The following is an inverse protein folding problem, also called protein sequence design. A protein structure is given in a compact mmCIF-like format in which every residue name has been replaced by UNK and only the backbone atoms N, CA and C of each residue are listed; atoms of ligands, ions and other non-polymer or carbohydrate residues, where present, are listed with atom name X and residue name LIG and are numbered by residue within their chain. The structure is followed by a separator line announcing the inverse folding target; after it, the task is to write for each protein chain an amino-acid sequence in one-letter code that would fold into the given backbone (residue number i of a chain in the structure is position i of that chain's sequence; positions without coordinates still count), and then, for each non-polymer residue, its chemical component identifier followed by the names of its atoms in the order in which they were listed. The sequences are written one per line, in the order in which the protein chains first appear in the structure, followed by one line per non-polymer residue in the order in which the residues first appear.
data_IF_141808058928
#
_entry.id   IF_141808058928
#
_cell.length_a   1.000
_cell.length_b   1.000
_cell.length_c   1.000
_cell.angle_alpha   90.00
_cell.angle_beta   90.00
_cell.angle_gamma   90.00
#
_symmetry.space_group_name_H-M   'P 1'
#
loop_
_entity.id
_entity.type
_entity.pdbx_description
1 polymer ?
#
# COMPACT_ATOMS: atom_id res chain seq x y z
N UNK A 1 13.63 6.82 -61.09
CA UNK A 1 14.22 5.54 -59.81
C UNK A 1 14.59 5.75 -58.85
N UNK A 2 14.96 6.70 -58.04
CA UNK A 2 15.56 7.23 -56.89
C UNK A 2 14.17 7.75 -55.76
N UNK A 3 13.24 8.25 -56.40
CA UNK A 3 12.06 8.90 -56.16
C UNK A 3 10.96 8.07 -55.67
N UNK A 4 10.85 6.66 -56.38
CA UNK A 4 9.92 5.40 -55.71
C UNK A 4 10.55 4.51 -54.24
N UNK A 5 12.15 4.61 -54.75
CA UNK A 5 12.22 3.95 -53.26
C UNK A 5 12.44 5.16 -52.37
N UNK A 6 12.72 6.24 -52.67
CA UNK A 6 12.65 6.82 -50.72
C UNK A 6 10.80 6.52 -50.81
N UNK A 7 9.64 6.69 -51.45
CA UNK A 7 8.42 6.35 -51.08
C UNK A 7 8.27 5.58 -50.38
N UNK A 8 8.45 4.40 -51.19
CA UNK A 8 8.28 2.79 -50.77
C UNK A 8 9.27 2.93 -48.60
N UNK A 9 10.39 3.66 -48.80
CA UNK A 9 11.02 3.63 -47.42
C UNK A 9 9.92 4.12 -46.08
N UNK A 10 9.69 5.73 -47.15
CA UNK A 10 8.66 6.57 -45.97
C UNK A 10 7.19 5.73 -45.83
N UNK A 11 6.94 4.90 -46.35
CA UNK A 11 5.31 4.35 -46.25
C UNK A 11 5.93 3.13 -45.68
N UNK A 12 6.54 2.37 -45.54
CA UNK A 12 7.26 1.60 -44.51
C UNK A 12 7.48 1.52 -43.27
N UNK A 13 8.32 2.82 -43.24
CA UNK A 13 8.55 3.74 -41.49
C UNK A 13 6.93 3.50 -41.04
N UNK A 14 6.33 4.24 -41.62
CA UNK A 14 4.92 4.84 -40.84
C UNK A 14 4.29 3.15 -40.75
N UNK A 15 3.97 2.56 -41.14
CA UNK A 15 3.73 1.47 -41.13
C UNK A 15 4.22 0.80 -39.75
N UNK A 16 5.50 0.47 -39.87
CA UNK A 16 6.02 0.18 -38.82
C UNK A 16 5.69 0.93 -36.92
N UNK A 17 5.65 2.34 -37.39
CA UNK A 17 5.47 3.52 -36.22
C UNK A 17 3.71 3.40 -35.80
N UNK A 18 3.22 2.85 -36.96
CA UNK A 18 1.23 2.67 -36.53
C UNK A 18 1.46 1.40 -36.23
N UNK A 19 2.38 0.26 -36.55
CA UNK A 19 2.05 -1.39 -35.30
C UNK A 19 2.89 -0.87 -34.29
N UNK A 20 3.43 -0.04 -34.22
CA UNK A 20 4.85 -0.30 -32.79
C UNK A 20 3.46 0.79 -31.83
N UNK A 21 3.50 2.05 -32.39
CA UNK A 21 1.96 2.72 -31.35
C UNK A 21 0.36 1.51 -31.20
N UNK A 22 0.41 0.87 -32.05
CA UNK A 22 -0.96 -0.10 -31.41
C UNK A 22 -1.05 -0.85 -30.87
N UNK A 23 0.52 -1.50 -31.06
CA UNK A 23 0.96 -2.66 -29.73
C UNK A 23 1.27 -1.76 -28.11
N UNK A 24 1.40 -0.60 -28.58
CA UNK A 24 1.76 0.63 -27.12
C UNK A 24 0.48 0.61 -26.72
N UNK A 25 -0.35 1.14 -27.15
CA UNK A 25 -2.08 1.53 -27.07
C UNK A 25 -2.11 0.22 -26.42
N UNK A 26 -2.24 -0.90 -26.64
CA UNK A 26 -2.90 -2.63 -26.39
C UNK A 26 -1.86 -2.52 -25.12
N UNK A 27 -0.78 -2.79 -24.95
CA UNK A 27 0.03 -2.54 -23.52
C UNK A 27 -0.26 -1.49 -22.69
N UNK A 28 -0.97 -0.69 -22.84
CA UNK A 28 -1.15 0.35 -21.90
C UNK A 28 -2.39 0.48 -21.60
N UNK A 29 -3.37 -0.25 -22.78
CA UNK A 29 -4.84 -1.16 -22.61
C UNK A 29 -5.09 -2.00 -21.60
N UNK A 30 -4.20 -2.59 -21.19
CA UNK A 30 -3.79 -3.40 -20.40
C UNK A 30 -3.82 -3.01 -18.39
N UNK A 31 -3.84 -1.67 -18.84
CA UNK A 31 -3.85 -1.06 -17.38
C UNK A 31 -5.44 -1.00 -16.94
N UNK A 32 -5.69 -1.72 -16.81
CA UNK A 32 -7.15 -2.06 -16.01
C UNK A 32 -7.76 -0.20 -15.63
N UNK A 33 -8.84 -0.03 -16.31
CA UNK A 33 -9.69 1.00 -15.89
C UNK A 33 -10.30 0.66 -14.63
N UNK A 34 -10.63 -0.55 -14.28
CA UNK A 34 -11.06 -1.69 -13.09
C UNK A 34 -10.49 -0.51 -11.94
N UNK A 35 -9.43 0.50 -11.53
CA UNK A 35 -9.03 0.90 -10.88
C UNK A 35 -9.27 2.09 -10.24
N UNK A 36 -10.17 3.02 -11.30
CA UNK A 36 -10.59 4.27 -10.71
C UNK A 36 -12.07 4.28 -10.14
N UNK A 37 -13.10 3.22 -9.91
CA UNK A 37 -14.30 2.42 -10.18
C UNK A 37 -14.11 1.95 -8.78
N UNK A 38 -13.14 1.15 -8.37
CA UNK A 38 -13.21 0.47 -6.74
C UNK A 38 -12.59 1.35 -6.22
N UNK A 39 -12.07 2.51 -6.73
CA UNK A 39 -11.16 3.78 -5.37
C UNK A 39 -12.57 4.51 -4.82
N UNK A 40 -13.35 4.59 -5.40
CA UNK A 40 -14.92 5.18 -4.86
C UNK A 40 -15.72 4.22 -3.76
N UNK A 41 -15.57 3.07 -4.51
CA UNK A 41 -15.89 2.00 -3.46
C UNK A 41 -15.24 1.86 -1.56
N UNK A 42 -14.22 2.02 -2.35
CA UNK A 42 -13.06 1.52 -0.63
C UNK A 42 -12.89 3.18 0.02
N UNK A 43 -13.60 4.44 -0.51
CA UNK A 43 -13.51 5.34 0.38
C UNK A 43 -14.45 4.98 1.95
N UNK A 44 -15.46 4.40 1.24
CA UNK A 44 -16.77 4.09 2.55
C UNK A 44 -16.26 2.88 3.57
N UNK A 45 -15.02 3.66 4.29
CA UNK A 45 -14.49 2.22 5.53
C UNK A 45 -15.35 1.81 5.97
N UNK A 46 -15.68 0.62 6.50
CA UNK A 46 -16.34 -0.17 7.69
C UNK A 46 -16.72 0.43 8.90
N UNK A 47 -17.84 0.94 9.57
CA UNK A 47 -18.30 1.85 10.92
C UNK A 47 -17.59 0.23 11.84
N UNK A 48 -17.40 0.61 12.99
CA UNK A 48 -17.26 0.07 13.91
C UNK A 48 -17.62 -1.45 14.27
N UNK A 49 -19.31 -0.88 14.03
CA UNK A 49 -20.59 -1.79 13.97
C UNK A 49 -20.60 -2.86 13.60
N UNK A 50 -20.35 -2.59 11.92
CA UNK A 50 -20.07 -3.54 10.89
C UNK A 50 -18.88 -4.51 10.91
N UNK A 51 -17.34 -4.12 11.66
CA UNK A 51 -16.19 -5.11 11.68
C UNK A 51 -16.91 -5.91 12.59
N UNK A 52 -17.46 -5.17 13.75
CA UNK A 52 -17.28 -6.30 14.65
C UNK A 52 -18.42 -7.07 14.96
N UNK A 53 -19.66 -6.69 13.88
CA UNK A 53 -20.47 -7.78 13.50
C UNK A 53 -19.56 -8.93 12.31
N UNK A 54 -19.15 -8.59 11.87
CA UNK A 54 -18.25 -9.31 10.76
C UNK A 54 -17.56 -10.38 11.66
N UNK A 55 -16.94 -10.29 12.39
CA UNK A 55 -16.16 -10.69 13.65
C UNK A 55 -16.81 -11.69 14.36
N UNK A 56 -17.88 -10.97 15.00
CA UNK A 56 -18.79 -11.90 15.31
C UNK A 56 -20.09 -13.05 14.69
N UNK A 57 -19.93 -12.75 13.42
CA UNK A 57 -21.05 -13.75 13.01
C UNK A 57 -19.78 -14.65 12.20
N UNK A 58 -18.80 -14.18 12.11
CA UNK A 58 -17.41 -14.99 11.30
C UNK A 58 -16.43 -15.87 12.35
N UNK A 59 -16.68 -15.95 13.97
CA UNK A 59 -16.05 -15.77 14.63
C UNK A 59 -15.29 -17.63 14.90
N UNK A 60 -16.02 -18.47 14.08
CA UNK A 60 -15.68 -19.77 13.98
C UNK A 60 -15.11 -20.18 12.80
N UNK A 61 -14.70 -19.35 11.62
CA UNK A 61 -14.58 -19.53 10.43
C UNK A 61 -13.36 -18.50 9.55
N UNK A 62 -12.72 -17.56 10.88
CA UNK A 62 -11.97 -16.38 10.44
C UNK A 62 -10.39 -17.46 10.02
N UNK A 63 -9.93 -16.84 9.04
CA UNK A 63 -8.80 -17.11 8.37
C UNK A 63 -7.54 -16.46 9.78
N UNK A 64 -6.45 -16.62 9.36
CA UNK A 64 -5.43 -17.11 10.49
C UNK A 64 -4.74 -15.01 10.40
N UNK A 65 -4.94 -14.76 9.06
CA UNK A 65 -4.68 -13.34 8.99
C UNK A 65 -6.09 -12.26 9.14
N UNK A 66 -6.76 -13.28 9.53
CA UNK A 66 -8.20 -12.28 9.84
C UNK A 66 -8.32 -11.81 11.22
N UNK A 67 -8.75 -10.48 11.50
CA UNK A 67 -8.98 -10.53 13.10
C UNK A 67 -8.81 -8.78 13.36
N UNK A 68 -8.15 -8.23 14.60
CA UNK A 68 -7.80 -7.58 14.96
C UNK A 68 -6.93 -6.89 15.16
N UNK A 69 -5.88 -5.94 14.82
CA UNK A 69 -4.47 -5.95 15.28
C UNK A 69 -4.14 -4.62 15.38
N UNK A 70 -3.03 -4.30 16.37
CA UNK A 70 -2.00 -3.13 16.53
C UNK A 70 -1.36 -2.82 15.81
N UNK A 71 -0.91 -2.02 14.94
CA UNK A 71 0.29 -1.73 14.21
C UNK A 71 1.12 -1.07 14.76
N UNK A 72 2.44 -1.75 14.71
CA UNK A 72 3.80 -0.58 14.97
C UNK A 72 4.57 -0.74 13.86
N UNK A 73 5.34 0.28 13.83
CA UNK A 73 5.88 0.85 12.64
C UNK A 73 7.83 1.20 13.17
N UNK A 74 8.78 1.15 12.61
CA UNK A 74 9.89 1.48 12.89
C UNK A 74 10.62 2.07 11.28
N UNK A 75 11.14 3.34 11.24
CA UNK A 75 11.08 3.99 10.23
C UNK A 75 13.02 4.22 10.23
N UNK A 76 13.42 3.94 9.38
CA UNK A 76 14.89 4.19 9.03
C UNK A 76 15.02 4.97 7.60
N UNK A 77 15.93 6.64 7.85
CA UNK A 77 16.21 7.64 6.74
C UNK A 77 17.69 6.95 6.45
N UNK A 78 17.55 7.28 5.63
CA UNK A 78 18.84 6.94 4.92
C UNK A 78 19.65 7.94 3.66
N UNK A 79 20.21 9.10 3.88
CA UNK A 79 20.55 9.59 2.66
C UNK A 79 22.33 9.30 2.08
N UNK A 80 22.34 9.30 0.81
CA UNK A 80 23.41 8.62 0.25
C UNK A 80 24.08 7.14 0.78
N UNK A 81 22.86 6.19 1.21
CA UNK A 81 23.71 4.88 1.57
C UNK A 81 23.71 5.05 3.04
N UNK A 82 23.92 6.29 3.94
CA UNK A 82 24.25 6.07 5.12
C UNK A 82 23.18 6.45 5.95
N UNK A 83 23.12 5.86 7.08
CA UNK A 83 21.87 5.61 7.92
C UNK A 83 22.13 6.43 8.76
N UNK A 84 20.70 7.91 8.53
CA UNK A 84 21.00 9.13 9.24
C UNK A 84 20.13 8.72 10.80
N UNK A 85 19.02 8.10 10.78
CA UNK A 85 18.01 8.17 11.59
C UNK A 85 17.19 6.84 12.33
N UNK A 86 16.46 6.73 12.95
CA UNK A 86 15.43 5.33 12.96
C UNK A 86 14.86 5.64 14.43
N UNK A 87 13.45 5.71 14.25
CA UNK A 87 12.32 6.07 14.57
C UNK A 87 11.41 4.98 14.84
N UNK A 88 10.87 4.84 16.15
CA UNK A 88 9.79 3.79 16.84
C UNK A 88 8.85 4.29 17.01
N UNK A 89 7.47 3.67 16.02
CA UNK A 89 6.35 3.91 17.43
C UNK A 89 5.54 2.42 17.28
N UNK A 90 5.23 2.11 18.82
CA UNK A 90 5.00 0.66 18.88
C UNK A 90 3.63 0.16 18.45
N UNK A 91 3.15 1.63 19.01
CA UNK A 91 1.12 1.01 19.31
C UNK A 91 1.13 2.43 17.40
N UNK A 92 1.10 2.73 16.55
CA UNK A 92 1.03 3.94 15.76
C UNK A 92 -0.79 3.66 15.38
N UNK A 93 -1.48 2.41 15.30
CA UNK A 93 -2.82 2.53 15.08
C UNK A 93 -3.76 1.04 15.42
N UNK A 94 -4.43 1.20 15.21
CA UNK A 94 -5.61 0.01 15.50
C UNK A 94 -6.20 -0.39 14.00
N UNK A 95 -6.31 -1.72 13.71
CA UNK A 95 -6.36 -1.98 12.14
C UNK A 95 -7.51 -3.57 12.69
N UNK A 96 -8.13 -3.53 11.60
CA UNK A 96 -9.19 -4.32 11.06
C UNK A 96 -8.67 -5.37 9.65
N UNK A 97 -8.21 -6.45 9.85
CA UNK A 97 -8.14 -7.24 8.30
C UNK A 97 -9.46 -8.37 8.48
N UNK A 98 -10.38 -7.77 7.51
CA UNK A 98 -11.72 -8.62 6.92
C UNK A 98 -11.34 -9.12 5.47
N UNK A 99 -12.04 -10.16 5.12
CA UNK A 99 -12.20 -10.93 4.18
C UNK A 99 -13.57 -10.34 3.24
N UNK A 100 -12.59 -9.86 2.23
CA UNK A 100 -13.89 -9.80 0.80
C UNK A 100 -13.29 -10.48 -0.12
N UNK A 101 -14.16 -11.08 -0.40
CA UNK A 101 -13.65 -12.16 -1.78
C UNK A 101 -12.37 -12.65 -1.88
N UNK A 102 -11.28 -12.58 -2.44
CA UNK A 102 -10.24 -12.88 -2.56
C UNK A 102 -9.46 -11.93 -1.61
N UNK A 103 -9.61 -10.83 -1.24
CA UNK A 103 -9.01 -10.28 -0.44
C UNK A 103 -8.86 -9.85 0.78
N UNK A 104 -7.56 -9.66 1.39
CA UNK A 104 -8.24 -9.47 2.84
C UNK A 104 -7.82 -7.98 2.87
N UNK A 105 -8.76 -7.50 3.39
CA UNK A 105 -8.76 -5.71 3.39
C UNK A 105 -8.63 -4.73 4.91
N UNK A 106 -7.99 -3.69 4.31
CA UNK A 106 -7.50 -3.64 6.01
C UNK A 106 -8.34 -2.38 6.13
N UNK A 107 -8.97 -2.17 7.57
CA UNK A 107 -9.83 -0.81 7.92
C UNK A 107 -9.57 -0.19 9.25
N UNK A 108 -9.60 1.15 9.75
CA UNK A 108 -9.00 1.83 10.54
C UNK A 108 -10.33 1.19 12.00
N UNK A 109 -9.88 0.65 12.77
CA UNK A 109 -10.36 0.28 13.90
C UNK A 109 -11.59 1.19 14.08
N UNK A 110 -11.64 2.44 14.10
CA UNK A 110 -12.53 3.76 14.68
C UNK A 110 -13.55 4.12 13.43
N UNK A 111 -13.39 3.42 12.19
CA UNK A 111 -14.34 3.54 11.42
C UNK A 111 -13.78 4.92 10.34
N UNK A 112 -13.04 5.64 11.16
CA UNK A 112 -12.36 6.58 10.31
C UNK A 112 -11.79 6.72 8.83
N UNK A 113 -11.67 7.73 7.59
CA UNK A 113 -10.74 7.26 6.49
C UNK A 113 -9.51 7.10 7.10
N UNK A 114 -8.62 6.09 6.19
CA UNK A 114 -7.67 6.19 5.96
C UNK A 114 -6.64 7.05 4.36
N UNK A 115 -5.82 7.34 4.99
CA UNK A 115 -4.97 7.81 3.72
C UNK A 115 -4.10 6.82 2.96
N UNK A 116 -4.63 5.64 2.73
CA UNK A 116 -4.36 4.62 2.04
C UNK A 116 -5.00 3.98 1.89
N UNK A 117 -5.13 2.70 0.63
CA UNK A 117 -6.21 1.48 0.63
C UNK A 117 -5.09 0.98 1.03
N UNK A 118 -5.31 -0.60 1.54
CA UNK A 118 -4.21 -1.70 1.67
C UNK A 118 -5.08 -2.95 1.43
N UNK A 119 -4.34 -4.02 1.25
CA UNK A 119 -5.08 -5.76 1.43
C UNK A 119 -3.64 -5.98 1.30
N UNK A 120 -3.61 -7.70 1.66
CA UNK A 120 -3.69 -8.75 1.74
C UNK A 120 -3.89 -9.68 0.93
N UNK A 121 -3.57 -10.32 -0.43
CA UNK A 121 -3.77 -12.05 -0.91
C UNK A 121 -2.98 -12.58 -0.11
N UNK A 122 -3.65 -13.58 -0.42
CA UNK A 122 -3.30 -15.10 0.22
C UNK A 122 -2.01 -15.57 -1.12
N UNK A 123 -0.96 -15.88 -0.91
CA UNK A 123 -0.05 -16.98 -1.83
C UNK A 123 -0.25 -18.50 -1.66
N UNK A 124 0.83 -19.15 -2.73
CA UNK A 124 0.46 -20.64 -2.78
C UNK A 124 1.23 -20.97 -1.23
N UNK A 125 2.10 -19.79 -1.20
CA UNK A 125 3.02 -20.28 0.63
C UNK A 125 2.39 -20.17 1.92
N UNK A 126 2.01 -21.09 2.79
CA UNK A 126 1.33 -20.78 4.25
C UNK A 126 2.07 -19.63 4.91
N UNK A 127 1.01 -18.89 5.19
CA UNK A 127 1.88 -17.49 6.21
C UNK A 127 2.27 -16.50 5.67
N UNK A 128 2.59 -16.81 4.25
CA UNK A 128 3.33 -15.64 3.46
C UNK A 128 1.81 -15.05 1.89
N UNK A 129 2.13 -13.79 2.44
CA UNK A 129 0.63 -12.52 1.62
C UNK A 129 1.51 -11.78 0.99
N UNK A 130 0.91 -11.52 -0.35
CA UNK A 130 1.21 -10.37 -1.20
C UNK A 130 0.30 -9.06 -0.71
N UNK A 131 1.11 -7.92 -0.09
CA UNK A 131 0.84 -7.02 0.46
C UNK A 131 0.52 -5.78 -0.88
N UNK A 132 -0.22 -5.19 -1.09
CA UNK A 132 -0.98 -3.59 -1.95
C UNK A 132 -1.15 -2.63 -0.86
N UNK A 133 -0.68 -1.60 -0.85
CA UNK A 133 -0.69 -0.36 -0.67
C UNK A 133 -0.94 0.65 -1.33
N UNK A 134 -2.20 1.39 -1.80
CA UNK A 134 -1.91 2.67 -2.67
C UNK A 134 -2.40 4.04 -2.22
N UNK A 135 -1.33 4.92 -1.87
CA UNK A 135 -1.36 5.88 -1.40
C UNK A 135 -2.43 7.35 -1.96
N UNK A 136 -3.20 7.41 -1.61
CA UNK A 136 -4.65 8.42 -2.33
C UNK A 136 -4.07 9.78 -1.98
N UNK A 137 -2.91 10.39 -1.49
CA UNK A 137 -2.52 11.82 -1.38
C UNK A 137 -1.33 11.76 -2.80
N UNK A 138 -0.67 10.91 -2.75
CA UNK A 138 0.54 11.06 -3.64
C UNK A 138 0.57 10.24 -4.92
N UNK A 139 -0.91 9.19 -5.18
CA UNK A 139 -1.33 8.17 -5.89
C UNK A 139 -0.25 6.93 -6.17
N UNK A 140 1.27 6.85 -5.23
CA UNK A 140 1.94 6.04 -5.21
C UNK A 140 1.12 4.92 -4.86
N UNK A 141 1.52 4.02 -5.30
CA UNK A 141 1.74 2.10 -5.30
C UNK A 141 2.83 1.48 -4.41
N UNK A 142 3.21 0.67 -3.80
CA UNK A 142 3.53 -0.15 -2.87
C UNK A 142 3.24 -1.83 -3.00
N UNK A 143 4.07 -2.54 -3.37
CA UNK A 143 3.65 -4.03 -3.17
C UNK A 143 5.02 -4.78 -2.70
N UNK A 144 4.85 -5.61 -1.61
CA UNK A 144 5.64 -6.65 -0.85
C UNK A 144 4.98 -7.43 -0.38
N UNK A 145 5.60 -8.30 0.24
CA UNK A 145 5.28 -9.48 0.67
C UNK A 145 5.41 -9.68 2.57
N UNK A 146 3.97 -10.17 2.76
CA UNK A 146 4.25 -9.83 4.22
C UNK A 146 4.26 -11.49 4.84
N UNK A 147 4.70 -11.38 5.94
CA UNK A 147 5.11 -12.69 6.45
C UNK A 147 3.95 -12.77 8.13
N UNK A 148 3.06 -14.14 8.25
CA UNK A 148 2.23 -14.33 9.29
C UNK A 148 3.25 -15.35 10.54
N UNK A 149 3.57 -14.67 11.14
CA UNK A 149 4.09 -15.52 12.45
C UNK A 149 3.38 -16.00 13.38
N UNK A 150 3.26 -17.38 13.66
CA UNK A 150 2.71 -17.94 14.72
C UNK A 150 1.32 -17.22 14.85
N UNK A 151 0.80 -17.11 13.80
CA UNK A 151 -0.84 -16.68 13.55
C UNK A 151 -1.04 -15.07 14.49
N UNK A 152 -0.34 -14.69 15.32
CA UNK A 152 -0.45 -13.33 16.07
C UNK A 152 0.56 -12.31 15.57
N UNK A 153 2.14 -12.61 14.72
CA UNK A 153 2.63 -11.38 14.15
C UNK A 153 2.27 -11.45 13.07
N UNK A 154 1.85 -10.66 12.06
CA UNK A 154 2.38 -10.27 10.94
C UNK A 154 3.81 -9.03 10.74
N UNK A 155 4.62 -9.46 9.95
CA UNK A 155 5.80 -8.41 9.51
C UNK A 155 6.15 -8.27 8.24
N UNK A 156 6.07 -7.36 7.50
CA UNK A 156 6.50 -6.60 6.10
C UNK A 156 8.00 -5.34 6.40
N UNK A 157 8.30 -5.21 5.44
CA UNK A 157 9.02 -3.87 4.81
C UNK A 157 8.94 -3.95 3.36
N UNK A 158 8.71 -2.19 3.27
CA UNK A 158 9.44 -1.88 2.24
C UNK A 158 9.69 0.02 1.68
N UNK A 159 10.60 0.69 1.08
CA UNK A 159 11.01 2.17 1.59
C UNK A 159 9.80 3.24 0.70
N UNK A 160 9.90 3.50 1.42
CA UNK A 160 8.75 5.07 1.11
C UNK A 160 8.94 5.48 -0.30
N UNK A 161 7.91 5.38 -0.97
CA UNK A 161 7.88 6.13 -2.17
C UNK A 161 8.42 7.61 -2.18
N UNK A 162 8.63 7.59 -3.63
CA UNK A 162 9.17 8.98 -4.12
C UNK A 162 8.25 10.01 -3.74
N UNK A 163 6.67 10.13 -4.00
CA UNK A 163 5.77 10.81 -3.45
C UNK A 163 5.85 10.95 -2.01
N UNK A 164 5.45 10.39 -1.32
CA UNK A 164 5.81 10.16 0.03
C UNK A 164 6.69 10.84 0.86
N UNK A 165 8.31 10.98 0.01
CA UNK A 165 9.36 11.52 0.20
C UNK A 165 9.12 12.57 0.04
N UNK A 166 8.44 13.31 -0.68
CA UNK A 166 8.54 14.48 -1.22
C UNK A 166 7.40 15.28 -0.46
N UNK A 167 6.30 14.90 -0.07
CA UNK A 167 5.05 15.42 0.68
C UNK A 167 5.88 15.68 2.45
N UNK A 168 6.66 14.17 3.20
CA UNK A 168 6.78 14.13 4.34
C UNK A 168 7.91 15.71 4.20
N UNK A 169 9.31 15.66 3.66
CA UNK A 169 10.29 16.36 4.28
C UNK A 169 10.59 17.51 3.37
N UNK A 170 9.39 17.79 2.12
CA UNK A 170 9.55 18.99 1.28
C UNK A 170 8.89 19.38 1.23
N UNK A 171 7.23 19.38 1.08
CA UNK A 171 6.48 19.84 0.99
C UNK A 171 5.39 20.27 2.55
N UNK A 172 5.89 19.38 3.67
CA UNK A 172 5.36 19.65 4.68
C UNK A 172 5.82 19.87 6.10
N UNK A 173 7.26 18.91 5.80
CA UNK A 173 8.14 18.58 6.65
C UNK A 173 9.01 19.86 7.59
N UNK A 174 10.31 19.64 7.98
CA UNK A 174 11.24 19.89 8.57
C UNK A 174 12.00 20.93 7.64
N UNK A 175 12.38 20.34 6.33
CA UNK A 175 13.36 20.51 5.17
C UNK A 175 11.84 21.27 3.79
N UNK A 176 11.05 22.14 4.67
CA UNK A 176 9.70 22.69 3.51
C UNK A 176 10.74 23.59 3.27
N UNK A 177 10.33 23.63 1.10
CA UNK A 177 11.27 24.24 0.39
C UNK A 177 12.41 24.02 0.04
N UNK A 178 13.56 23.30 0.78
CA UNK A 178 14.72 23.31 0.35
C UNK A 178 14.94 22.57 -0.41
N UNK A 179 15.55 23.27 -1.63
CA UNK A 179 15.84 23.07 -2.99
C UNK A 179 16.91 21.40 -3.18
N UNK A 180 17.62 21.85 -2.12
CA UNK A 180 18.98 20.66 -1.71
C UNK A 180 17.98 19.50 -1.24
N UNK A 181 17.54 19.25 -0.39
CA UNK A 181 16.39 18.05 -0.08
C UNK A 181 15.81 17.96 -1.25
N UNK A 182 14.90 18.45 -2.17
CA UNK A 182 14.16 18.10 -3.24
C UNK A 182 15.22 17.31 -4.42
N UNK A 183 16.41 17.55 -4.58
CA UNK A 183 17.67 17.39 -5.45
C UNK A 183 17.67 15.89 -4.79
N UNK A 184 17.96 15.73 -3.84
CA UNK A 184 18.51 14.20 -2.74
C UNK A 184 17.34 13.16 -3.26
N UNK A 185 16.48 13.70 -2.99
CA UNK A 185 14.97 13.12 -3.60
C UNK A 185 14.79 12.16 -4.63
N UNK A 186 14.85 13.45 -5.40
CA UNK A 186 14.95 13.35 -6.99
C UNK A 186 16.25 12.70 -7.83
N UNK A 187 17.31 12.92 -7.41
CA UNK A 187 18.21 11.69 -7.23
C UNK A 187 18.19 10.59 -7.21
N UNK A 188 16.95 10.01 -5.94
CA UNK A 188 17.37 8.81 -5.77
C UNK A 188 17.96 8.65 -4.35
N UNK A 189 18.72 9.69 -3.88
CA UNK A 189 19.49 9.53 -2.67
C UNK A 189 19.44 9.04 -1.21
N UNK A 190 17.75 9.93 -1.31
CA UNK A 190 17.04 9.68 0.03
C UNK A 190 16.30 8.30 0.11
N UNK A 191 16.27 7.52 0.93
CA UNK A 191 15.52 6.32 1.43
C UNK A 191 14.99 6.33 2.70
N UNK A 192 13.76 6.29 2.71
CA UNK A 192 12.69 5.62 3.95
C UNK A 192 12.48 4.54 4.14
N UNK A 193 13.40 3.45 4.73
CA UNK A 193 12.92 2.51 4.88
C UNK A 193 11.57 2.15 6.28
N UNK A 194 10.56 1.64 5.64
CA UNK A 194 9.46 1.12 6.93
C UNK A 194 9.66 -0.30 7.09
N UNK A 195 9.49 -0.96 8.39
CA UNK A 195 9.66 -2.24 8.77
C UNK A 195 8.34 -2.04 9.75
N UNK A 196 7.07 -2.71 9.57
CA UNK A 196 6.26 -3.06 9.85
C UNK A 196 5.98 -4.22 10.42
N UNK A 197 5.01 -3.73 12.13
CA UNK A 197 5.42 -4.95 12.79
C UNK A 197 3.73 -4.85 13.16
N UNK A 198 2.93 -6.24 12.98
CA UNK A 198 1.34 -6.05 13.37
C UNK A 198 1.08 -6.89 14.71
N UNK A 199 0.56 -6.95 15.66
CA UNK A 199 0.09 -7.88 16.57
C UNK A 199 -1.11 -7.85 17.11
N UNK A 200 -1.59 -8.97 17.03
CA UNK A 200 -2.80 -9.51 16.85
C UNK A 200 -3.27 -9.88 18.28
N UNK A 201 -4.73 -9.00 18.32
CA UNK A 201 -5.10 -8.95 19.93
C UNK A 201 -6.17 -10.35 20.03
N UNK A 202 -5.40 -10.89 20.95
CA UNK A 202 -5.45 -12.35 20.80
C UNK A 202 -6.80 -13.30 21.01
N UNK A 203 -7.78 -12.16 21.76
CA UNK A 203 -9.14 -13.14 21.18
C UNK A 203 -10.50 -11.78 21.01
N UNK A 204 -11.40 -12.49 20.69
CA UNK A 204 -12.87 -11.21 20.51
C UNK A 204 -13.32 -10.76 21.72
N UNK A 205 -12.89 -11.91 23.08
CA UNK A 205 -13.44 -11.16 24.37
C UNK A 205 -12.67 -10.33 24.82
N UNK A 206 -11.33 -10.43 24.48
CA UNK A 206 -10.32 -9.19 24.89
C UNK A 206 -10.70 -7.91 24.16
N UNK A 207 -11.39 -7.58 22.99
CA UNK A 207 -11.71 -7.04 22.27
C UNK A 207 -12.77 -6.15 23.21
N UNK A 208 -13.90 -7.00 23.91
CA UNK A 208 -14.99 -6.28 24.34
C UNK A 208 -14.03 -5.43 25.41
N UNK A 209 -13.45 -5.73 26.33
CA UNK A 209 -12.62 -4.84 27.13
C UNK A 209 -11.83 -3.73 26.60
N UNK A 210 -11.08 -3.92 25.30
CA UNK A 210 -10.27 -3.39 24.34
C UNK A 210 -11.82 -2.17 24.32
N UNK A 211 -12.52 -2.40 23.30
CA UNK A 211 -13.29 -1.23 23.39
C UNK A 211 -13.83 -0.45 24.03
N UNK A 212 -14.40 -0.97 25.00
CA UNK A 212 -15.27 -0.50 26.40
C UNK A 212 -14.00 0.70 26.85
N UNK A 213 -12.65 0.29 27.21
CA UNK A 213 -11.64 1.18 26.85
C UNK A 213 -11.36 2.49 26.50
N UNK A 214 -11.93 1.98 25.13
CA UNK A 214 -11.87 3.58 24.08
C UNK A 214 -12.74 4.19 24.10
N UNK A 215 -14.30 3.95 24.30
CA UNK A 215 -15.50 4.35 24.99
C UNK A 215 -15.04 5.30 26.45
N UNK A 216 -14.57 5.66 27.50
CA UNK A 216 -14.21 5.72 28.39
C UNK A 216 -12.70 6.96 28.00
#
# INVERSE_FOLDING_TARGET
MKYMVVLKIRIMINQHIKLVLSFALVLFGCINPLYEEDIEEFYHGKTKEEMMNYFSKNKDNLEAIEGLWTLGVIRTLYIYGIKVVTESEPNRMDLAVIKEGDLFRIYKMNGDPISFIASFTQTDESGIYDYKCYFTDTKDMVSTTANLLDNSMLRYEYDAPKGILMNYYYKAGPYKGSKEVKRIIEDGNMRLNWKFFWFKYVSIDSTKTYLARMDS
#
